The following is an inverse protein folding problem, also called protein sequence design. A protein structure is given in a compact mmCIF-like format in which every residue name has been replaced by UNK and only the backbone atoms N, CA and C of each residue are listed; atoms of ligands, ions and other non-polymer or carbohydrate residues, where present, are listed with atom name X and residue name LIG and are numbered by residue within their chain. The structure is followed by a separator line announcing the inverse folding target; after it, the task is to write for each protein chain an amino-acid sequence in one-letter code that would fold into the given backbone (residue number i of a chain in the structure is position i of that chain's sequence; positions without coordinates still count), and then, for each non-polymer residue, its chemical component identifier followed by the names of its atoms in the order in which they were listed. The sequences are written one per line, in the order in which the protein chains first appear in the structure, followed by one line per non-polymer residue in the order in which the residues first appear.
data_IF_599243085383
#
_entry.id   IF_599243085383
#
_cell.length_a   1.000
_cell.length_b   1.000
_cell.length_c   1.000
_cell.angle_alpha   90.00
_cell.angle_beta   90.00
_cell.angle_gamma   90.00
#
_symmetry.space_group_name_H-M   'P 1'
#
loop_
_entity.id
_entity.type
_entity.pdbx_description
1 polymer ?
#
# COMPACT_ATOMS: atom_id res chain seq x y z
N UNK A 1 14.69 6.25 2.03
CA UNK A 1 15.30 6.24 0.37
C UNK A 1 14.08 7.30 0.02
N UNK A 2 14.60 8.01 -0.76
CA UNK A 2 13.09 9.37 -1.38
C UNK A 2 12.96 9.07 -3.00
N UNK A 3 12.00 8.62 -3.38
CA UNK A 3 11.91 8.62 -5.02
C UNK A 3 10.46 9.49 -5.65
N UNK A 4 10.98 10.32 -6.50
CA UNK A 4 9.93 11.24 -7.12
C UNK A 4 10.25 10.80 -8.46
N UNK A 5 9.34 10.06 -9.55
CA UNK A 5 9.32 9.46 -10.81
C UNK A 5 8.14 9.63 -11.42
N UNK A 6 8.44 9.94 -12.85
CA UNK A 6 6.98 9.98 -13.52
C UNK A 6 6.40 9.19 -14.29
N UNK A 7 7.18 8.01 -14.13
CA UNK A 7 6.69 7.23 -14.89
C UNK A 7 6.81 5.80 -13.94
N UNK A 8 6.87 4.15 -14.49
CA UNK A 8 6.94 3.29 -13.14
C UNK A 8 7.74 3.27 -12.66
N UNK A 9 7.24 2.54 -11.35
CA UNK A 9 8.81 2.88 -10.33
C UNK A 9 8.91 1.07 -9.92
N UNK A 10 9.74 0.58 -9.97
CA UNK A 10 10.20 -0.43 -9.12
C UNK A 10 11.80 -0.26 -8.31
N UNK A 11 11.24 -0.68 -7.18
CA UNK A 11 12.47 -0.20 -6.41
C UNK A 11 12.24 -2.09 -5.20
N UNK A 12 13.90 -2.51 -4.89
CA UNK A 12 14.34 -3.49 -4.21
C UNK A 12 15.18 -2.68 -2.97
N UNK A 13 14.97 -2.93 -1.54
CA UNK A 13 15.07 -2.11 -0.85
C UNK A 13 15.64 -2.98 0.27
N UNK A 14 16.67 -3.33 0.87
CA UNK A 14 16.89 -4.46 2.15
C UNK A 14 16.88 -3.94 3.47
N UNK A 15 17.17 -2.38 3.95
CA UNK A 15 17.63 -2.33 4.93
C UNK A 15 17.13 -0.57 5.23
N UNK A 16 16.17 -0.10 4.25
CA UNK A 16 16.05 1.54 4.22
C UNK A 16 14.63 1.63 4.32
N UNK A 17 14.29 2.88 4.63
CA UNK A 17 12.97 3.02 5.24
C UNK A 17 12.66 3.74 3.36
N UNK A 18 11.76 3.46 2.80
CA UNK A 18 11.63 4.41 1.66
C UNK A 18 10.22 5.19 1.96
N UNK A 19 10.51 6.60 1.25
CA UNK A 19 9.39 7.03 0.70
C UNK A 19 9.17 7.82 -0.53
N UNK A 20 8.25 7.07 -0.75
CA UNK A 20 7.69 7.95 -2.46
C UNK A 20 6.38 8.85 -2.52
N UNK A 21 6.45 9.65 -2.78
CA UNK A 21 5.11 10.92 -2.74
C UNK A 21 4.80 11.07 -4.41
N UNK A 22 3.69 11.05 -4.53
CA UNK A 22 3.03 11.42 -5.52
C UNK A 22 3.36 10.16 -7.21
N UNK A 23 3.57 8.76 -7.03
CA UNK A 23 3.91 8.50 -8.01
C UNK A 23 3.11 8.19 -8.87
N UNK A 24 3.20 8.72 -10.66
CA UNK A 24 2.13 8.95 -11.41
C UNK A 24 2.14 7.58 -12.36
N UNK A 25 2.85 6.23 -12.29
CA UNK A 25 2.61 5.08 -12.99
C UNK A 25 2.78 3.99 -11.93
N UNK A 26 3.09 3.11 -12.61
CA UNK A 26 2.76 1.86 -12.01
C UNK A 26 3.72 1.59 -10.38
N UNK A 27 3.19 0.80 -9.64
CA UNK A 27 4.86 0.58 -8.51
C UNK A 27 4.59 -0.53 -7.80
N UNK A 28 6.19 -1.00 -8.10
CA UNK A 28 6.37 -2.50 -7.49
C UNK A 28 7.70 -1.99 -6.73
N UNK A 29 7.51 -2.14 -5.29
CA UNK A 29 8.31 -2.65 -4.09
C UNK A 29 8.46 -3.84 -3.94
N UNK A 30 10.01 -3.97 -3.47
CA UNK A 30 10.22 -4.88 -2.49
C UNK A 30 10.99 -4.60 -1.32
N UNK A 31 10.83 -5.13 -0.26
CA UNK A 31 11.59 -4.31 1.17
C UNK A 31 11.90 -5.64 2.21
N UNK A 32 12.84 -5.59 2.50
CA UNK A 32 13.16 -6.90 3.16
C UNK A 32 12.96 -6.42 4.96
N UNK A 33 13.60 -4.67 5.11
CA UNK A 33 13.45 -4.12 6.45
C UNK A 33 13.53 -2.56 5.97
N UNK A 34 12.60 -1.80 7.09
CA UNK A 34 11.79 -0.86 6.57
C UNK A 34 10.68 -0.36 6.65
N UNK A 35 10.54 1.17 6.65
CA UNK A 35 8.91 1.21 6.29
C UNK A 35 8.80 2.16 5.21
N UNK A 36 8.04 1.71 4.92
CA UNK A 36 7.31 2.02 3.26
C UNK A 36 5.95 3.83 3.62
N UNK A 37 6.01 4.01 2.77
CA UNK A 37 5.37 5.41 2.94
C UNK A 37 4.92 5.68 1.45
N UNK A 38 3.93 5.51 1.03
CA UNK A 38 3.52 5.99 -0.70
C UNK A 38 2.09 7.14 -0.20
N UNK A 39 2.69 8.34 -0.49
CA UNK A 39 1.63 9.73 -0.88
C UNK A 39 1.10 9.89 -2.17
N UNK A 40 0.03 9.86 -2.14
CA UNK A 40 -0.01 10.59 -3.30
C UNK A 40 -1.32 11.48 -3.82
N UNK A 41 -0.52 12.41 -4.08
CA UNK A 41 -1.52 13.68 -4.52
C UNK A 41 -2.83 13.89 -5.49
N UNK A 42 -2.62 12.67 -6.29
CA UNK A 42 -4.16 12.12 -7.16
C UNK A 42 -4.26 11.13 -6.85
N UNK A 43 -5.35 11.06 -7.65
CA UNK A 43 -5.83 9.30 -7.77
C UNK A 43 -4.92 8.51 -8.32
N UNK A 44 -4.67 7.41 -7.73
CA UNK A 44 -4.02 6.64 -8.56
C UNK A 44 -4.58 6.13 -9.87
N UNK A 45 -3.60 5.75 -10.73
CA UNK A 45 -4.47 5.22 -12.11
C UNK A 45 -3.64 4.27 -12.68
N UNK A 46 -2.71 3.82 -11.54
CA UNK A 46 -1.78 2.54 -12.52
C UNK A 46 -1.58 1.56 -10.88
N UNK A 47 -1.32 0.21 -11.51
CA UNK A 47 -1.45 -0.81 -10.20
C UNK A 47 -0.72 -0.65 -9.29
N UNK A 48 -0.54 -0.81 -8.03
CA UNK A 48 0.68 -0.77 -6.81
C UNK A 48 0.64 -2.21 -6.27
N UNK A 49 1.99 -2.40 -6.66
CA UNK A 49 2.31 -3.92 -5.43
C UNK A 49 3.14 -3.60 -4.82
N UNK A 50 2.82 -4.18 -3.29
CA UNK A 50 3.69 -4.21 -2.38
C UNK A 50 4.13 -5.54 -1.90
N UNK A 51 5.63 -5.60 -1.53
CA UNK A 51 5.89 -6.96 -0.90
C UNK A 51 6.98 -6.25 0.37
N UNK A 52 6.72 -7.06 1.40
CA UNK A 52 7.72 -6.18 2.65
C UNK A 52 7.75 -7.91 3.57
N UNK A 53 9.05 -7.71 3.88
CA UNK A 53 9.36 -9.08 5.33
C UNK A 53 9.02 -8.29 6.54
N UNK A 54 9.85 -7.59 6.86
CA UNK A 54 9.27 -6.66 8.14
C UNK A 54 9.39 -4.85 7.45
N UNK A 55 8.57 -4.67 8.69
CA UNK A 55 8.47 -3.11 8.63
C UNK A 55 6.91 -2.44 8.05
N UNK A 56 6.35 -1.45 8.32
CA UNK A 56 5.15 -1.04 8.24
C UNK A 56 4.94 -0.35 6.90
N UNK A 57 3.65 -0.39 6.03
CA UNK A 57 3.46 0.32 4.89
C UNK A 57 2.15 1.43 4.95
N UNK A 58 2.20 2.66 4.88
CA UNK A 58 1.45 3.67 4.66
C UNK A 58 1.26 4.28 3.53
N UNK A 59 -0.22 4.22 3.08
CA UNK A 59 -0.85 4.79 1.86
C UNK A 59 -1.61 5.50 2.19
N UNK A 60 -0.95 6.78 1.70
CA UNK A 60 -1.79 8.32 1.87
C UNK A 60 -2.38 7.96 0.60
N UNK A 61 -3.82 8.70 0.56
CA UNK A 61 -4.60 8.25 -0.89
C UNK A 61 -5.26 9.58 -1.02
N UNK A 62 -5.89 10.25 -1.38
CA UNK A 62 -7.09 11.48 -1.72
C UNK A 62 -8.77 11.02 -1.35
N UNK A 63 -8.84 11.40 -0.85
CA UNK A 63 -10.56 11.18 -0.36
C UNK A 63 -11.62 10.84 -1.55
N UNK A 64 -11.31 11.37 -2.51
CA UNK A 64 -11.74 11.05 -4.42
C UNK A 64 -11.27 9.60 -4.83
N UNK A 65 -10.31 8.96 -4.35
CA UNK A 65 -9.79 7.79 -4.70
C UNK A 65 -10.85 6.49 -4.96
N UNK A 66 -10.45 5.84 -6.48
CA UNK A 66 -10.95 4.57 -6.42
C UNK A 66 -10.16 3.68 -7.00
N UNK A 67 -10.46 2.40 -6.31
CA UNK A 67 -9.67 1.39 -6.45
C UNK A 67 -10.12 0.27 -5.87
N UNK A 68 -9.15 -0.64 -6.32
CA UNK A 68 -9.87 -2.14 -6.06
C UNK A 68 -8.21 -2.53 -4.86
N UNK A 69 -8.68 -2.83 -3.60
CA UNK A 69 -7.43 -3.58 -2.96
C UNK A 69 -7.56 -4.76 -2.43
N UNK A 70 -6.11 -5.18 -2.10
CA UNK A 70 -5.98 -6.54 -1.37
C UNK A 70 -4.58 -6.55 -0.61
N UNK A 71 -4.76 -6.15 0.74
CA UNK A 71 -3.72 -5.64 1.78
C UNK A 71 -3.77 -7.14 2.83
N UNK A 72 -2.30 -7.65 2.96
CA UNK A 72 -2.55 -8.84 3.67
C UNK A 72 -1.14 -8.52 4.75
N UNK A 73 -1.51 -9.01 6.18
CA UNK A 73 -0.61 -9.14 7.03
C UNK A 73 -0.53 -10.50 7.73
N UNK A 74 0.74 -10.79 7.96
CA UNK A 74 0.74 -12.86 8.90
C UNK A 74 1.19 -12.11 10.43
N UNK A 75 1.23 -11.16 10.37
CA UNK A 75 2.13 -10.53 11.93
C UNK A 75 1.74 -8.80 12.38
N UNK A 76 0.50 -8.47 12.30
CA UNK A 76 0.78 -7.44 12.26
C UNK A 76 -1.22 -6.60 12.35
N UNK A 77 -1.06 -5.64 12.21
CA UNK A 77 -2.38 -5.41 12.01
C UNK A 77 -2.84 -4.29 10.73
N UNK A 78 -4.25 -4.49 10.15
CA UNK A 78 -4.29 -3.80 8.95
C UNK A 78 -5.59 -2.35 9.56
N UNK A 79 -5.08 -1.31 8.99
CA UNK A 79 -6.21 0.24 9.67
C UNK A 79 -6.27 0.75 8.48
N UNK A 80 -7.52 1.16 8.06
CA UNK A 80 -8.09 1.90 7.45
C UNK A 80 -9.01 3.18 7.60
N UNK A 81 -8.96 4.43 6.66
CA UNK A 81 -9.85 5.35 6.85
C UNK A 81 -10.83 4.99 5.95
N UNK A 82 -10.92 4.32 4.86
CA UNK A 82 -11.91 4.17 3.94
C UNK A 82 -13.04 3.03 4.24
N UNK A 83 -14.39 3.65 3.68
CA UNK A 83 -15.02 2.72 4.83
C UNK A 83 -15.82 1.42 3.36
N UNK A 84 -16.24 0.78 3.41
CA UNK A 84 -16.86 -0.05 2.65
C UNK A 84 -16.19 -0.87 2.11
N UNK A 85 -14.91 -1.03 2.66
CA UNK A 85 -13.92 -2.23 2.55
C UNK A 85 -13.52 -3.55 3.59
N UNK A 86 -13.74 -4.55 3.30
CA UNK A 86 -13.76 -5.72 4.00
C UNK A 86 -12.50 -6.11 4.40
N UNK A 87 -12.65 -6.27 6.16
CA UNK A 87 -11.48 -7.02 7.07
C UNK A 87 -11.68 -8.22 7.01
N UNK A 88 -10.54 -8.98 7.42
CA UNK A 88 -10.74 -10.61 7.38
C UNK A 88 -9.73 -10.78 8.18
N UNK A 89 -10.15 -11.79 8.79
CA UNK A 89 -9.09 -12.67 10.05
C UNK A 89 -8.98 -13.85 9.74
N UNK A 90 -7.61 -14.48 9.25
CA UNK A 90 -7.88 -16.34 9.33
C UNK A 90 -6.59 -16.47 9.79
N UNK A 91 -6.59 -17.15 11.48
CA UNK A 91 -5.41 -17.45 12.23
C UNK A 91 -4.44 -16.07 12.29
N UNK A 92 -3.24 -16.10 12.31
CA UNK A 92 -2.80 -14.68 12.42
C UNK A 92 -2.61 -13.98 11.14
N UNK A 93 -3.54 -13.80 10.32
CA UNK A 93 -3.03 -13.04 9.39
C UNK A 93 -4.48 -12.80 9.03
N UNK A 94 -4.31 -11.16 8.76
CA UNK A 94 -5.31 -10.26 8.45
C UNK A 94 -5.00 -9.73 7.59
N UNK A 95 -6.20 -9.04 6.72
CA UNK A 95 -6.35 -8.48 4.84
C UNK A 95 -7.45 -7.94 5.24
N UNK A 96 -7.25 -7.25 4.28
CA UNK A 96 -8.44 -5.71 4.23
C UNK A 96 -8.61 -5.89 2.43
N UNK A 97 -9.85 -6.01 2.11
CA UNK A 97 -10.31 -6.09 0.30
C UNK A 97 -11.46 -5.39 0.14
N UNK A 98 -11.64 -5.36 -1.15
CA UNK A 98 -12.79 -4.95 -1.82
C UNK A 98 -12.32 -3.68 -3.35
N UNK A 99 -13.58 -2.80 -2.96
CA UNK A 99 -13.45 -2.20 -4.41
C UNK A 99 -14.14 -0.91 -3.67
N UNK A 100 -13.35 0.15 -3.77
CA UNK A 100 -13.31 1.56 -2.90
C UNK A 100 -14.00 2.60 -4.04
N UNK A 101 -15.08 3.11 -4.10
CA UNK A 101 -15.75 3.70 -5.32
C UNK A 101 -16.37 2.97 -6.60
N UNK A 102 -16.14 3.53 -7.55
CA UNK A 102 -16.34 3.04 -8.62
C UNK A 102 -15.24 1.71 -9.27
N UNK A 103 -14.05 1.59 -8.32
CA UNK A 103 -13.24 0.69 -8.86
C UNK A 103 -11.71 1.46 -9.60
N UNK A 104 -10.84 0.79 -9.80
CA UNK A 104 -9.96 1.40 -10.57
C UNK A 104 -8.70 0.53 -10.16
N UNK A 105 -7.48 1.03 -10.49
CA UNK A 105 -6.01 0.56 -10.50
C UNK A 105 -6.01 -0.65 -8.83
N UNK A 106 -5.82 -1.65 -8.98
CA UNK A 106 -5.71 -2.42 -8.07
C UNK A 106 -4.48 -2.35 -7.40
N UNK A 107 -4.86 -2.43 -6.15
CA UNK A 107 -3.59 -1.90 -4.77
C UNK A 107 -3.38 -3.43 -4.10
N UNK A 108 -2.09 -3.80 -4.25
CA UNK A 108 -1.73 -5.33 -3.73
C UNK A 108 -0.30 -4.98 -2.60
N UNK A 109 -1.09 -5.43 -1.63
CA UNK A 109 -0.03 -5.09 -0.46
C UNK A 109 0.24 -6.35 0.22
N UNK A 110 1.48 -7.15 0.19
CA UNK A 110 1.92 -8.37 1.56
C UNK A 110 2.75 -8.00 1.95
N UNK A 111 2.54 -8.49 3.58
CA UNK A 111 3.17 -8.04 4.29
C UNK A 111 4.11 -9.09 5.45
N UNK A 112 4.75 -9.39 5.64
CA UNK A 112 5.00 -11.11 6.53
C UNK A 112 4.89 -10.43 8.32
N UNK A 113 5.75 -9.30 8.88
CA UNK A 113 5.35 -8.63 9.80
C UNK A 113 5.38 -7.60 9.83
N UNK A 114 4.58 -6.40 10.39
CA UNK A 114 4.64 -4.74 10.27
C UNK A 114 3.00 -4.92 10.13
N UNK A 115 2.69 -3.46 10.40
CA UNK A 115 1.32 -2.68 9.92
C UNK A 115 1.29 -2.36 8.58
N UNK A 116 -0.10 -2.45 8.02
CA UNK A 116 -0.59 -1.76 6.99
C UNK A 116 -1.52 -0.84 7.44
N UNK A 117 -1.76 0.53 7.02
CA UNK A 117 -2.57 1.64 6.64
C UNK A 117 -2.75 2.39 5.88
N UNK A 118 -4.02 2.43 5.29
CA UNK A 118 -4.81 3.32 4.58
C UNK A 118 -5.25 4.42 4.74
N UNK A 119 -4.71 6.21 4.71
CA UNK A 119 -5.10 6.85 5.30
C UNK A 119 -5.18 7.78 4.36
N UNK A 120 -6.58 8.84 4.97
CA UNK A 120 -7.33 9.53 3.61
C UNK A 120 -7.12 10.69 3.53
N UNK A 121 -7.05 11.60 2.86
CA UNK A 121 -6.34 12.64 3.05
C UNK A 121 -7.46 13.65 3.04
#
# INVERSE_FOLDING_TARGET
MKVHVEGDISADSSYQNVTIKDPRGGVKITSRNGDLLLSFERVPQKDVLISSRYGNVTLELPSSSAFNIDARTEYGEVDSDFEGLNTSRVNRQKSIGGQYGQGGPHLEISIRNGNIRLEKK
#
